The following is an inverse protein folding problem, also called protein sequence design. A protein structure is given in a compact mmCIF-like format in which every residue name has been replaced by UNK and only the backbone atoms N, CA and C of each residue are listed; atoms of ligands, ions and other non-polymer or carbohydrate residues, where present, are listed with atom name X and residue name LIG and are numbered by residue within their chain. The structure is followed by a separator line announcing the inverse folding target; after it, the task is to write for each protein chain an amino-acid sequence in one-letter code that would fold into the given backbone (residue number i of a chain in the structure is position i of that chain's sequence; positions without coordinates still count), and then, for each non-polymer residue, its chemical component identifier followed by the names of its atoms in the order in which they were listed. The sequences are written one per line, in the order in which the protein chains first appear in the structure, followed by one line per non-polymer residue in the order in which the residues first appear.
data_IF_020273376496
#
_entry.id   IF_020273376496
#
_cell.length_a   1.000
_cell.length_b   1.000
_cell.length_c   1.000
_cell.angle_alpha   90.00
_cell.angle_beta   90.00
_cell.angle_gamma   90.00
#
_symmetry.space_group_name_H-M   'P 1'
#
loop_
_entity.id
_entity.type
_entity.pdbx_description
1 polymer ?
#
# COMPACT_ATOMS: atom_id res chain seq x y z
N UNK A 1 -31.08 17.47 16.17
CA UNK A 1 -30.30 16.60 15.82
C UNK A 1 -28.59 16.85 16.27
N UNK A 2 -28.38 16.65 17.23
CA UNK A 2 -26.82 17.11 17.54
C UNK A 2 -26.19 16.36 16.53
N UNK A 3 -25.79 17.09 15.63
CA UNK A 3 -24.85 17.07 14.47
C UNK A 3 -23.34 16.69 15.63
N UNK A 4 -23.28 15.00 15.38
CA UNK A 4 -22.09 14.38 15.74
C UNK A 4 -21.22 15.38 15.11
N UNK A 5 -20.65 16.64 15.19
CA UNK A 5 -19.42 17.21 14.10
C UNK A 5 -17.80 15.83 14.53
N UNK A 6 -18.30 15.01 13.35
CA UNK A 6 -16.84 14.51 13.40
C UNK A 6 -16.03 15.35 13.31
N UNK A 7 -14.87 14.98 14.21
CA UNK A 7 -13.83 15.99 13.96
C UNK A 7 -12.90 15.31 13.07
N UNK A 8 -12.68 15.84 11.60
CA UNK A 8 -11.62 15.75 10.82
C UNK A 8 -10.62 16.40 10.75
N UNK A 9 -8.76 15.53 11.25
CA UNK A 9 -8.07 16.25 11.49
C UNK A 9 -8.01 16.54 9.59
N UNK A 10 -7.10 17.80 9.70
CA UNK A 10 -6.19 18.53 8.49
C UNK A 10 -5.39 17.59 8.17
N UNK A 11 -5.48 17.41 6.92
CA UNK A 11 -4.61 16.72 5.58
C UNK A 11 -3.15 17.69 5.81
N UNK A 12 -2.87 18.05 6.88
CA UNK A 12 -1.33 18.93 7.12
C UNK A 12 -0.22 17.76 7.12
N UNK A 13 0.92 17.98 6.61
CA UNK A 13 2.15 17.82 6.82
C UNK A 13 2.44 16.66 5.82
N UNK A 14 3.75 16.30 5.53
CA UNK A 14 3.97 15.21 4.36
C UNK A 14 3.43 13.69 4.95
N UNK A 15 3.05 13.22 3.84
CA UNK A 15 2.31 12.14 4.07
C UNK A 15 3.22 10.86 3.71
N UNK A 16 3.98 9.69 4.63
CA UNK A 16 4.77 8.45 3.94
C UNK A 16 3.62 7.56 2.86
N UNK A 17 4.21 7.45 1.73
CA UNK A 17 3.70 5.86 1.52
C UNK A 17 4.45 4.95 1.03
N UNK A 18 3.96 3.87 1.67
CA UNK A 18 4.96 3.15 2.71
C UNK A 18 4.42 1.73 1.77
N UNK A 19 5.02 1.25 0.65
CA UNK A 19 5.08 0.17 -0.96
C UNK A 19 5.52 -1.04 0.03
N UNK A 20 4.92 -1.94 -0.51
CA UNK A 20 5.75 -3.22 -0.08
C UNK A 20 6.02 -4.11 -1.58
N UNK A 21 7.18 -4.14 -2.13
CA UNK A 21 7.37 -4.71 -3.71
C UNK A 21 7.58 -3.31 -4.19
N UNK A 22 8.61 -2.99 -5.02
CA UNK A 22 9.19 -2.08 -5.90
C UNK A 22 8.94 -2.71 -7.26
N UNK A 23 7.76 -3.49 -7.90
CA UNK A 23 7.84 -3.76 -9.19
C UNK A 23 6.82 -2.88 -10.12
N UNK A 24 6.21 -3.63 -10.51
CA UNK A 24 5.28 -2.79 -12.22
C UNK A 24 4.60 -1.84 -11.43
N UNK A 25 3.91 -2.08 -10.52
CA UNK A 25 3.09 -0.88 -9.91
C UNK A 25 2.95 0.23 -9.51
N UNK A 26 4.36 -0.04 -8.39
CA UNK A 26 5.21 0.84 -7.61
C UNK A 26 5.72 1.60 -8.59
N UNK A 27 6.47 0.83 -9.25
CA UNK A 27 7.30 2.03 -10.46
C UNK A 27 6.90 2.51 -11.03
N UNK A 28 5.50 2.52 -11.67
CA UNK A 28 4.65 3.26 -12.50
C UNK A 28 3.79 4.09 -11.72
N UNK A 29 3.51 3.91 -10.37
CA UNK A 29 3.02 4.73 -9.52
C UNK A 29 3.91 5.72 -9.24
N UNK A 30 4.97 5.35 -8.41
CA UNK A 30 5.97 6.50 -8.12
C UNK A 30 6.36 7.41 -9.78
N UNK A 31 6.24 7.16 -10.73
CA UNK A 31 6.68 7.75 -11.86
C UNK A 31 5.70 8.68 -12.23
N UNK A 32 5.00 7.78 -12.36
CA UNK A 32 3.80 9.04 -12.30
C UNK A 32 3.29 10.31 -11.29
N UNK A 33 3.49 9.69 -10.19
CA UNK A 33 3.32 10.79 -8.90
C UNK A 33 4.74 11.65 -9.35
N UNK A 34 5.49 11.48 -9.41
CA UNK A 34 7.05 12.44 -9.62
C UNK A 34 6.58 13.16 -11.45
N UNK A 35 6.05 12.20 -12.27
CA UNK A 35 5.52 13.28 -13.72
C UNK A 35 4.59 14.54 -13.40
N UNK A 36 3.44 14.55 -12.66
CA UNK A 36 2.75 15.14 -12.14
C UNK A 36 3.12 16.11 -11.17
N UNK A 37 4.11 15.81 -9.99
CA UNK A 37 4.85 16.70 -9.55
C UNK A 37 5.84 17.70 -10.23
N UNK A 38 6.49 17.20 -11.05
CA UNK A 38 6.79 18.01 -11.87
C UNK A 38 6.26 18.79 -13.27
N UNK A 39 4.69 19.03 -13.04
CA UNK A 39 4.40 19.16 -14.29
C UNK A 39 3.95 18.41 -15.76
N UNK A 40 4.62 17.51 -15.89
CA UNK A 40 4.59 17.20 -16.65
C UNK A 40 3.64 16.34 -17.27
N UNK A 41 2.86 15.96 -16.49
CA UNK A 41 1.71 14.97 -16.84
C UNK A 41 0.40 15.48 -16.06
N UNK A 42 -0.69 14.91 -16.39
CA UNK A 42 -2.54 15.40 -15.30
C UNK A 42 -2.44 13.95 -15.02
N UNK A 43 -3.00 13.76 -13.63
CA UNK A 43 -3.64 12.79 -13.07
C UNK A 43 -4.35 11.75 -13.49
N UNK A 44 -4.66 11.68 -15.03
CA UNK A 44 -5.68 11.00 -15.46
C UNK A 44 -6.11 9.57 -14.94
N UNK A 45 -7.08 9.18 -14.98
CA UNK A 45 -7.26 8.00 -14.03
C UNK A 45 -7.19 7.73 -12.85
N UNK A 46 -7.13 9.23 -12.27
CA UNK A 46 -7.09 9.23 -10.57
C UNK A 46 -8.73 9.88 -10.58
N UNK A 47 -9.60 8.67 -10.00
CA UNK A 47 -10.64 8.87 -9.43
C UNK A 47 -10.38 10.17 -8.24
N UNK A 48 -9.46 10.50 -6.96
CA UNK A 48 -9.51 11.36 -6.09
C UNK A 48 -8.98 13.02 -6.65
N UNK A 49 -8.55 12.58 -7.98
CA UNK A 49 -7.96 13.92 -8.49
C UNK A 49 -8.36 14.52 -9.55
N UNK A 50 -9.29 13.69 -10.06
CA UNK A 50 -9.89 14.13 -11.77
C UNK A 50 -11.58 13.84 -11.26
N UNK A 51 -12.00 12.86 -10.82
CA UNK A 51 -13.77 12.39 -10.23
C UNK A 51 -14.26 13.93 -9.63
N UNK A 52 -15.17 13.64 -9.50
CA UNK A 52 -16.70 14.75 -9.56
C UNK A 52 -17.41 13.92 -8.65
N UNK A 53 -18.13 14.96 -7.41
CA UNK A 53 -19.31 14.59 -6.62
C UNK A 53 -20.18 15.58 -6.68
N UNK A 54 -21.71 14.97 -7.28
CA UNK A 54 -22.87 15.49 -7.20
C UNK A 54 -23.22 15.88 -6.27
N UNK A 55 -23.32 17.25 -5.94
CA UNK A 55 -24.09 17.99 -4.67
C UNK A 55 -25.21 19.05 -5.00
N UNK A 56 -26.53 17.59 -4.56
CA UNK A 56 -27.86 18.07 -4.57
C UNK A 56 -28.33 17.47 -5.85
N UNK A 57 -29.59 18.39 -6.24
CA UNK A 57 -30.02 16.94 -7.61
C UNK A 57 -30.08 17.01 -8.75
N UNK A 58 -30.05 16.10 -9.81
CA UNK A 58 -29.23 16.47 -11.11
C UNK A 58 -29.53 17.71 -11.86
N UNK A 59 -30.86 18.21 -11.74
CA UNK A 59 -31.35 19.22 -12.45
C UNK A 59 -30.55 20.36 -11.97
N UNK A 60 -29.75 20.35 -10.21
CA UNK A 60 -28.84 21.62 -10.22
C UNK A 60 -27.74 22.05 -11.10
N UNK A 61 -27.51 20.93 -11.55
CA UNK A 61 -25.67 21.56 -12.39
C UNK A 61 -25.02 21.41 -11.35
N UNK A 62 -24.92 21.39 -9.98
CA UNK A 62 -23.74 21.33 -8.86
C UNK A 62 -22.98 20.35 -9.03
N UNK A 63 -21.90 20.75 -9.22
CA UNK A 63 -20.48 19.34 -9.00
C UNK A 63 -19.27 19.76 -8.08
N UNK A 64 -18.43 19.20 -7.60
CA UNK A 64 -17.41 20.04 -7.51
C UNK A 64 -16.41 18.87 -7.55
N UNK A 65 -14.99 18.54 -7.60
CA UNK A 65 -13.93 17.90 -8.18
C UNK A 65 -13.80 17.16 -6.31
N UNK A 66 -13.77 15.86 -6.44
CA UNK A 66 -13.33 14.65 -5.20
C UNK A 66 -12.06 16.00 -4.44
N UNK A 67 -10.98 15.70 -4.88
CA UNK A 67 -9.97 16.38 -3.91
C UNK A 67 -9.73 18.27 -3.71
N UNK A 68 -10.96 18.76 -4.29
CA UNK A 68 -11.29 20.43 -3.41
C UNK A 68 -12.56 20.20 -2.73
N UNK A 69 -13.60 18.85 -2.62
CA UNK A 69 -14.49 18.76 -2.16
C UNK A 69 -14.29 18.27 -0.41
N UNK A 70 -13.42 17.20 -0.03
CA UNK A 70 -12.60 16.54 1.04
C UNK A 70 -11.27 17.06 1.37
N UNK A 71 -10.44 17.21 1.82
CA UNK A 71 -9.39 17.96 2.58
C UNK A 71 -8.10 16.66 2.47
N UNK A 72 -7.79 16.35 1.38
CA UNK A 72 -6.72 15.56 1.08
C UNK A 72 -5.78 15.74 1.09
N UNK A 73 -4.27 14.81 1.36
CA UNK A 73 -3.34 15.37 1.13
C UNK A 73 -3.05 15.82 -0.25
N UNK A 74 -2.11 16.94 -0.66
CA UNK A 74 -1.84 17.09 -1.83
C UNK A 74 -0.60 16.30 -2.33
N UNK A 75 -0.43 15.55 -4.23
CA UNK A 75 0.69 15.19 -4.63
C UNK A 75 1.90 15.24 -4.13
N UNK A 76 1.86 16.76 -4.07
CA UNK A 76 3.04 17.27 -3.76
C UNK A 76 4.13 16.62 -2.01
N UNK A 77 2.96 16.58 -0.94
CA UNK A 77 3.19 16.37 0.02
C UNK A 77 3.43 14.40 0.57
N UNK A 78 3.05 14.06 -0.63
CA UNK A 78 3.12 12.58 -0.65
C UNK A 78 5.47 12.20 -0.70
N UNK A 79 5.69 11.37 -0.07
CA UNK A 79 6.32 10.70 0.08
C UNK A 79 6.73 9.49 0.48
N UNK A 80 7.64 8.64 -0.97
CA UNK A 80 7.54 7.15 -1.32
C UNK A 80 8.58 6.53 -0.99
N UNK A 81 8.49 5.71 0.06
CA UNK A 81 9.21 4.69 0.73
C UNK A 81 8.81 3.53 0.57
N UNK A 82 9.77 2.15 0.15
CA UNK A 82 9.64 0.91 -0.48
C UNK A 82 10.48 -0.35 -0.27
N UNK A 83 10.02 -1.24 0.05
CA UNK A 83 10.74 -2.54 0.33
C UNK A 83 10.73 -3.44 -1.15
N UNK A 84 11.68 -4.02 -1.25
CA UNK A 84 11.63 -4.96 -2.44
C UNK A 84 12.79 -6.20 -1.59
N UNK A 85 12.85 -7.39 -2.60
CA UNK A 85 13.69 -8.46 -2.15
C UNK A 85 14.84 -8.52 -3.72
N UNK A 86 14.45 -7.85 -4.39
CA UNK A 86 15.91 -7.16 -5.35
C UNK A 86 16.22 -5.72 -4.97
N UNK A 87 17.56 -5.60 -4.92
CA UNK A 87 18.27 -4.43 -5.15
C UNK A 87 17.80 -3.45 -5.74
N UNK A 88 17.29 -3.46 -7.28
CA UNK A 88 17.47 -2.77 -8.35
C UNK A 88 16.56 -1.60 -7.68
N UNK A 89 16.94 -0.09 -7.49
CA UNK A 89 16.51 1.13 -7.65
C UNK A 89 15.12 1.29 -8.44
N UNK A 90 14.25 2.12 -8.33
CA UNK A 90 13.17 2.49 -8.98
C UNK A 90 13.03 2.74 -10.36
N UNK A 91 14.32 3.10 -11.39
CA UNK A 91 14.04 3.66 -12.27
C UNK A 91 14.72 2.26 -12.95
N UNK A 92 15.37 1.69 -12.40
CA UNK A 92 16.04 0.09 -12.96
C UNK A 92 15.01 -0.78 -12.69
N UNK A 93 14.11 -1.01 -11.82
CA UNK A 93 12.98 -1.91 -11.63
C UNK A 93 11.69 -1.41 -12.54
N UNK A 94 11.77 0.23 -12.99
CA UNK A 94 10.76 0.69 -14.06
C UNK A 94 10.92 0.04 -15.69
N UNK A 95 12.37 0.41 -15.70
CA UNK A 95 12.70 -0.27 -16.89
C UNK A 95 12.58 -1.60 -17.33
N UNK A 96 12.90 -2.48 -16.39
CA UNK A 96 12.96 -4.07 -16.47
C UNK A 96 11.26 -4.39 -16.74
N UNK A 97 9.96 -3.91 -15.50
CA UNK A 97 8.68 -3.74 -15.49
C UNK A 97 8.20 -3.33 -17.26
N UNK A 98 8.79 -2.49 -17.98
CA UNK A 98 8.20 -2.36 -19.25
C UNK A 98 7.45 -1.69 -19.36
N UNK A 99 6.82 -0.88 -18.08
CA UNK A 99 5.25 -0.45 -18.38
C UNK A 99 5.34 0.89 -19.31
N UNK A 100 6.53 1.97 -18.89
CA UNK A 100 6.69 2.92 -19.32
C UNK A 100 7.24 3.22 -20.66
N UNK A 101 7.13 3.93 -21.83
CA UNK A 101 8.35 4.13 -22.58
C UNK A 101 9.85 4.69 -22.04
N UNK A 102 10.76 4.91 -22.50
CA UNK A 102 12.37 5.27 -22.59
C UNK A 102 12.38 6.57 -21.99
N UNK A 103 11.62 7.24 -22.98
CA UNK A 103 11.58 8.45 -23.06
C UNK A 103 10.84 9.42 -21.62
N UNK A 104 10.25 8.89 -21.39
CA UNK A 104 9.25 9.08 -20.55
C UNK A 104 9.88 8.77 -18.70
N UNK A 105 10.39 7.67 -18.94
CA UNK A 105 10.90 7.00 -17.38
C UNK A 105 12.62 8.23 -17.23
N UNK A 106 13.26 8.36 -19.01
CA UNK A 106 14.41 9.08 -18.73
C UNK A 106 13.92 11.01 -17.90
N UNK A 107 13.07 11.38 -18.35
CA UNK A 107 12.44 12.50 -17.79
C UNK A 107 12.45 12.15 -16.08
N UNK A 108 12.66 11.17 -15.30
CA UNK A 108 12.23 11.03 -14.10
C UNK A 108 13.19 10.42 -13.69
N UNK A 109 14.34 10.23 -14.57
CA UNK A 109 15.70 9.46 -14.01
C UNK A 109 16.23 9.65 -12.60
N UNK A 110 16.37 10.76 -12.01
CA UNK A 110 16.95 11.21 -10.84
C UNK A 110 15.79 10.91 -9.51
N UNK A 111 14.62 11.53 -9.97
CA UNK A 111 13.85 10.89 -8.66
C UNK A 111 13.52 9.23 -8.40
N UNK A 112 13.74 8.35 -9.21
CA UNK A 112 13.75 7.53 -9.42
C UNK A 112 15.07 6.34 -9.23
N UNK A 113 15.71 7.01 -8.92
CA UNK A 113 17.07 6.15 -8.69
C UNK A 113 17.18 6.97 -7.87
N UNK A 114 16.82 7.93 -6.98
CA UNK A 114 16.90 7.73 -5.46
C UNK A 114 15.72 7.26 -4.76
N UNK A 115 14.63 6.58 -5.31
CA UNK A 115 14.08 5.11 -4.70
C UNK A 115 14.76 4.30 -4.50
N UNK A 116 15.40 4.07 -3.46
CA UNK A 116 16.11 2.65 -3.33
C UNK A 116 15.68 1.64 -2.27
N UNK A 117 14.98 0.91 -2.67
CA UNK A 117 14.56 -0.27 -1.67
C UNK A 117 15.09 -1.06 -0.34
N UNK A 118 14.55 -0.83 0.62
CA UNK A 118 15.20 -1.28 1.92
C UNK A 118 15.00 -2.66 1.65
N UNK A 119 15.48 -3.94 2.29
CA UNK A 119 15.74 -5.00 2.53
C UNK A 119 14.09 -5.47 2.82
N UNK A 120 13.53 -6.46 1.88
CA UNK A 120 12.07 -7.12 2.48
C UNK A 120 12.24 -8.33 3.22
N UNK A 121 11.27 -8.43 3.58
CA UNK A 121 10.90 -10.19 3.98
C UNK A 121 10.61 -10.66 3.39
N UNK A 122 11.05 -11.97 3.35
CA UNK A 122 10.54 -12.92 2.36
C UNK A 122 10.88 -14.74 2.63
N UNK A 123 9.75 -15.00 2.55
CA UNK A 123 9.96 -17.28 2.27
C UNK A 123 9.30 -17.15 0.94
N UNK A 124 10.46 -18.20 0.08
CA UNK A 124 9.93 -18.45 -0.45
C UNK A 124 9.04 -19.86 -0.65
N UNK A 125 8.61 -20.45 0.31
CA UNK A 125 7.54 -21.05 0.11
C UNK A 125 5.73 -20.59 -0.25
N UNK A 126 5.99 -19.48 0.20
CA UNK A 126 5.00 -18.37 -0.02
C UNK A 126 4.95 -18.21 -1.61
N UNK A 127 6.40 -17.33 -2.14
CA UNK A 127 6.35 -17.22 -3.85
C UNK A 127 7.42 -17.95 -4.13
N UNK A 128 7.21 -19.46 -4.76
CA UNK A 128 8.25 -20.25 -4.59
C UNK A 128 9.18 -20.10 -6.81
N UNK A 129 8.39 -18.90 -7.47
CA UNK A 129 9.29 -18.57 -8.36
C UNK A 129 10.13 -17.51 -8.24
N UNK A 130 10.50 -17.21 -7.07
CA UNK A 130 11.03 -16.08 -6.98
C UNK A 130 12.48 -16.10 -5.48
N UNK A 131 13.37 -15.40 -5.90
CA UNK A 131 14.39 -15.86 -5.30
C UNK A 131 15.42 -14.55 -4.85
N UNK A 132 14.95 -14.00 -3.30
CA UNK A 132 15.44 -12.70 -2.89
C UNK A 132 16.91 -13.16 -2.39
N UNK A 133 17.13 -11.82 -3.09
CA UNK A 133 19.03 -10.93 -2.30
C UNK A 133 18.76 -10.03 -1.61
N UNK A 134 17.99 -9.56 -1.53
CA UNK A 134 18.12 -7.89 -1.07
C UNK A 134 17.27 -8.50 0.26
N UNK A 135 17.36 -9.24 1.07
CA UNK A 135 16.19 -9.74 2.52
C UNK A 135 16.94 -9.66 3.76
N UNK A 136 15.78 -9.63 4.20
CA UNK A 136 16.25 -9.27 5.94
C UNK A 136 16.43 -10.43 6.19
N UNK A 137 17.24 -10.88 7.18
CA UNK A 137 17.41 -11.81 8.07
C UNK A 137 17.76 -11.95 9.81
N UNK A 138 16.78 -12.91 10.19
CA UNK A 138 16.43 -12.95 11.84
C UNK A 138 16.75 -14.04 12.40
N UNK A 139 16.42 -14.37 13.70
CA UNK A 139 15.95 -15.78 13.85
C UNK A 139 15.02 -16.25 14.38
N UNK A 140 13.95 -15.25 14.71
CA UNK A 140 12.74 -15.26 14.41
C UNK A 140 11.54 -14.15 13.61
N UNK A 141 10.69 -14.80 13.26
CA UNK A 141 9.92 -13.84 12.35
C UNK A 141 9.17 -12.54 13.23
N UNK A 142 9.29 -12.75 14.46
CA UNK A 142 9.34 -10.88 15.20
C UNK A 142 10.51 -10.27 15.16
N UNK A 143 11.45 -11.40 14.83
CA UNK A 143 13.03 -10.23 14.93
C UNK A 143 12.74 -9.37 13.32
N UNK A 144 11.94 -10.19 12.57
CA UNK A 144 12.25 -9.71 10.87
C UNK A 144 10.62 -8.57 11.05
N UNK A 145 9.71 -8.59 12.03
CA UNK A 145 8.91 -7.61 12.06
C UNK A 145 9.40 -6.52 13.21
N UNK A 146 10.32 -6.62 13.96
CA UNK A 146 10.93 -5.31 14.53
C UNK A 146 11.93 -4.48 13.77
N UNK A 147 12.57 -5.17 13.25
CA UNK A 147 13.46 -4.53 11.86
C UNK A 147 12.64 -3.61 10.71
N UNK A 148 11.04 -4.49 10.33
CA UNK A 148 10.43 -3.23 9.65
C UNK A 148 9.23 -2.65 10.66
N UNK A 149 9.49 -2.52 11.81
CA UNK A 149 8.82 -1.51 12.39
C UNK A 149 9.99 -0.40 12.67
N UNK A 150 11.18 -0.60 12.82
CA UNK A 150 12.42 0.03 12.75
C UNK A 150 12.71 0.97 11.32
N UNK A 151 12.92 0.45 10.01
CA UNK A 151 12.90 1.00 8.94
C UNK A 151 11.45 2.21 9.01
N UNK A 152 10.40 1.75 9.21
CA UNK A 152 9.27 2.95 8.92
C UNK A 152 9.80 3.81 10.19
N UNK A 153 10.25 3.71 11.26
CA UNK A 153 10.45 4.62 12.62
C UNK A 153 11.85 5.17 11.85
N UNK A 154 12.92 4.91 11.38
CA UNK A 154 14.26 5.32 10.81
C UNK A 154 13.58 6.74 9.11
N UNK A 155 12.39 5.92 8.46
CA UNK A 155 11.61 6.36 7.06
C UNK A 155 11.20 7.42 7.77
N UNK A 156 10.15 7.75 8.70
CA UNK A 156 9.21 8.81 9.25
C UNK A 156 10.35 10.11 9.85
N UNK A 157 11.00 9.64 10.41
CA UNK A 157 12.01 10.74 11.06
C UNK A 157 12.64 10.93 9.93
N UNK A 158 13.81 10.40 8.85
CA UNK A 158 14.82 10.80 7.90
C UNK A 158 13.62 11.80 7.32
N UNK A 159 12.35 11.44 6.57
CA UNK A 159 11.41 12.31 5.81
C UNK A 159 10.79 13.49 6.69
N UNK A 160 10.60 13.49 7.66
CA UNK A 160 9.85 14.46 8.84
C UNK A 160 8.25 14.18 8.37
N UNK A 161 8.22 13.01 8.37
CA UNK A 161 6.49 12.33 7.54
C UNK A 161 5.89 12.38 9.16
N UNK A 162 4.31 13.12 8.78
CA UNK A 162 3.25 13.44 9.96
C UNK A 162 2.41 12.04 9.60
N UNK A 163 2.45 11.05 8.89
CA UNK A 163 1.53 10.20 8.70
C UNK A 163 1.80 8.95 8.21
N UNK A 164 1.28 8.10 8.42
CA UNK A 164 1.64 6.93 7.01
C UNK A 164 0.73 6.02 6.30
N UNK A 165 1.29 5.52 5.32
CA UNK A 165 0.20 4.32 5.22
C UNK A 165 1.40 3.41 4.42
N UNK A 166 0.79 2.10 4.43
CA UNK A 166 1.17 0.94 4.04
C UNK A 166 0.85 0.33 3.16
N UNK A 167 0.74 -0.22 1.53
CA UNK A 167 0.31 -0.52 0.41
C UNK A 167 0.83 -1.77 0.12
N UNK A 168 0.53 -3.47 0.12
CA UNK A 168 1.26 -4.08 -0.11
C UNK A 168 1.00 -4.30 -1.70
N UNK A 169 2.08 -4.18 -2.46
CA UNK A 169 1.87 -4.25 -4.63
C UNK A 169 2.96 -5.20 -4.76
N UNK A 170 3.41 -6.51 -3.90
CA UNK A 170 4.24 -7.28 -3.62
C UNK A 170 3.53 -8.47 -4.53
N UNK A 171 4.29 -9.52 -5.03
CA UNK A 171 3.62 -11.21 -5.24
C UNK A 171 2.73 -11.53 -4.54
N UNK A 172 1.59 -12.27 -5.92
CA UNK A 172 1.02 -12.76 -4.66
C UNK A 172 1.30 -14.34 -3.62
N UNK A 173 0.66 -14.17 -2.62
CA UNK A 173 1.48 -15.27 -1.87
C UNK A 173 0.58 -16.61 -2.09
N UNK A 174 1.13 -17.78 -2.46
CA UNK A 174 0.34 -18.91 -1.97
C UNK A 174 -0.79 -19.14 -1.13
N UNK A 175 -1.90 -19.39 -1.74
CA UNK A 175 -3.03 -19.88 -0.88
C UNK A 175 -2.76 -20.35 0.65
N UNK A 176 -3.50 -20.09 1.51
CA UNK A 176 -3.50 -20.64 3.11
C UNK A 176 -5.24 -20.31 3.84
N UNK A 177 -5.31 -21.40 4.39
CA UNK A 177 -6.49 -21.15 5.51
C UNK A 177 -5.69 -20.76 6.88
N UNK A 178 -6.79 -20.14 7.59
CA UNK A 178 -6.66 -19.67 8.56
C UNK A 178 -6.27 -21.11 9.42
N UNK A 179 -5.26 -20.49 10.37
CA UNK A 179 -4.56 -21.86 11.36
C UNK A 179 -4.98 -21.53 12.77
N UNK A 180 -5.00 -21.50 13.98
CA UNK A 180 -5.39 -21.20 16.00
C UNK A 180 -4.03 -20.27 15.75
N UNK A 181 -3.08 -20.06 15.25
CA UNK A 181 -2.16 -18.84 15.52
C UNK A 181 -2.64 -17.68 14.55
N UNK A 182 -3.75 -17.58 13.97
CA UNK A 182 -4.38 -16.61 13.29
C UNK A 182 -5.69 -15.95 13.98
N UNK A 183 -6.12 -16.96 15.23
CA UNK A 183 -7.23 -16.51 16.08
C UNK A 183 -7.34 -16.00 16.68
N UNK A 184 -6.37 -14.88 17.11
CA UNK A 184 -6.06 -14.23 18.51
C UNK A 184 -4.37 -13.17 17.99
N UNK A 185 -4.14 -12.13 18.69
CA UNK A 185 -3.20 -11.83 18.71
C UNK A 185 -2.29 -12.11 19.59
N UNK A 186 -2.53 -12.47 20.27
CA UNK A 186 -1.55 -13.47 21.59
C UNK A 186 -0.93 -14.55 20.78
N UNK A 187 -1.93 -15.61 20.26
CA UNK A 187 -1.54 -16.85 19.11
C UNK A 187 -0.63 -16.31 18.25
N UNK A 188 -1.08 -15.34 17.51
CA UNK A 188 -0.37 -14.86 16.31
C UNK A 188 0.96 -13.99 16.50
N UNK A 189 1.18 -13.20 17.82
CA UNK A 189 2.16 -12.86 18.60
C UNK A 189 3.40 -14.27 18.41
N UNK A 190 2.60 -15.25 19.84
CA UNK A 190 3.53 -16.28 19.78
C UNK A 190 3.90 -16.76 18.79
N UNK A 191 3.34 -16.94 17.38
CA UNK A 191 3.41 -17.62 16.24
C UNK A 191 4.84 -16.97 15.38
N UNK A 192 5.00 -15.37 15.92
CA UNK A 192 6.14 -14.89 14.86
C UNK A 192 7.86 -15.04 15.73
N UNK A 193 7.24 -15.46 17.22
CA UNK A 193 8.41 -15.91 18.08
C UNK A 193 8.58 -17.87 18.03
N UNK A 194 7.83 -18.15 17.75
CA UNK A 194 7.96 -19.51 17.28
C UNK A 194 8.44 -19.73 15.75
N UNK A 195 8.53 -18.78 15.14
CA UNK A 195 8.78 -19.23 13.67
C UNK A 195 7.31 -19.91 12.96
N UNK A 196 6.20 -19.71 13.16
CA UNK A 196 5.13 -20.64 12.71
C UNK A 196 5.28 -20.38 11.22
N UNK A 197 5.08 -21.70 10.97
CA UNK A 197 5.03 -21.74 9.00
C UNK A 197 4.08 -21.01 8.15
N UNK A 198 2.65 -21.31 9.18
CA UNK A 198 1.39 -20.67 8.89
C UNK A 198 1.56 -18.99 8.60
N UNK A 199 2.74 -18.18 9.19
CA UNK A 199 2.64 -16.95 9.27
C UNK A 199 3.08 -16.55 7.58
N UNK A 200 2.65 -16.12 6.85
CA UNK A 200 2.77 -15.35 5.68
C UNK A 200 3.42 -14.11 5.96
N UNK A 201 4.71 -13.71 4.91
CA UNK A 201 5.46 -12.31 4.74
C UNK A 201 4.73 -11.18 5.18
N UNK A 202 3.05 -10.89 4.47
CA UNK A 202 2.52 -10.20 3.98
C UNK A 202 1.73 -10.01 5.79
N UNK A 203 1.79 -11.11 6.13
CA UNK A 203 1.17 -10.77 7.61
C UNK A 203 2.29 -10.10 8.34
N UNK A 204 3.04 -10.06 8.29
CA UNK A 204 4.41 -9.63 9.04
C UNK A 204 4.89 -8.40 8.98
N UNK A 205 4.53 -7.73 7.63
CA UNK A 205 4.78 -6.38 6.92
C UNK A 205 3.24 -5.71 7.78
N UNK A 206 1.80 -5.96 7.56
CA UNK A 206 0.87 -5.68 8.03
C UNK A 206 0.72 -5.76 9.83
N UNK A 207 1.05 -6.48 10.51
CA UNK A 207 2.14 -6.63 11.43
C UNK A 207 2.58 -5.12 12.08
N UNK A 208 3.99 -5.27 11.70
CA UNK A 208 4.62 -4.04 11.73
C UNK A 208 3.90 -2.75 11.66
N UNK A 209 2.97 -2.88 10.28
CA UNK A 209 2.50 -1.02 10.38
C UNK A 209 1.01 -0.92 11.11
N UNK A 210 0.12 -2.20 11.71
CA UNK A 210 -0.59 -1.78 12.43
C UNK A 210 -0.17 -1.89 13.84
N UNK A 211 1.04 -2.28 14.40
CA UNK A 211 1.32 -1.88 15.57
C UNK A 211 2.10 -0.44 16.04
N UNK A 212 2.55 0.17 14.81
CA UNK A 212 2.24 1.52 14.86
C UNK A 212 1.47 2.38 14.31
N UNK A 213 -0.28 1.65 14.77
CA UNK A 213 -1.06 2.84 14.41
C UNK A 213 -1.54 3.30 12.87
N UNK A 214 -0.66 2.44 11.56
CA UNK A 214 -0.26 2.88 10.30
C UNK A 214 -1.56 2.05 9.87
N UNK A 215 -2.56 2.90 8.76
CA UNK A 215 -3.31 1.88 7.70
C UNK A 215 -2.66 1.43 6.92
N UNK A 216 -3.11 0.22 6.38
CA UNK A 216 -3.12 -1.08 5.68
C UNK A 216 -3.72 -1.17 5.00
N UNK A 217 -3.22 -1.38 3.51
CA UNK A 217 -4.18 -1.55 2.07
C UNK A 217 -3.57 -2.52 1.37
N UNK A 218 -4.15 -3.87 1.69
CA UNK A 218 -3.61 -5.47 0.62
C UNK A 218 -3.90 -4.89 -0.75
N UNK A 219 -2.98 -5.07 -1.60
CA UNK A 219 -3.46 -4.84 -3.22
C UNK A 219 -3.11 -6.15 -4.00
N UNK A 220 -3.24 -7.27 -2.79
CA UNK A 220 -3.00 -8.65 -3.67
C UNK A 220 -3.91 -9.77 -2.86
N UNK A 221 -4.68 -10.86 -3.65
CA UNK A 221 -5.71 -11.57 -3.33
C UNK A 221 -5.38 -12.42 -2.32
N UNK A 222 -4.09 -12.23 -1.61
CA UNK A 222 -3.53 -12.94 -0.54
C UNK A 222 -4.56 -12.59 1.38
N UNK A 223 -4.85 -13.79 1.90
CA UNK A 223 -5.46 -13.42 2.91
C UNK A 223 -4.64 -11.97 3.69
N UNK A 224 -3.66 -11.69 4.49
CA UNK A 224 -2.77 -10.49 5.01
C UNK A 224 -4.04 -10.52 6.39
N UNK A 225 -4.57 -9.32 6.52
CA UNK A 225 -5.09 -8.17 6.92
C UNK A 225 -6.84 -9.16 7.17
N UNK A 226 -7.42 -10.22 6.86
CA UNK A 226 -8.18 -11.35 6.91
C UNK A 226 -8.11 -12.35 7.51
N UNK A 227 -7.15 -12.10 8.63
CA UNK A 227 -7.06 -12.62 9.86
C UNK A 227 -7.81 -12.12 11.25
N UNK A 228 -8.49 -13.10 12.18
CA UNK A 228 -8.72 -12.76 13.14
C UNK A 228 -7.61 -11.41 14.09
N UNK A 229 -6.33 -12.25 14.07
CA UNK A 229 -5.47 -11.50 14.84
C UNK A 229 -4.72 -10.58 14.39
N UNK A 230 -5.01 -10.17 13.07
CA UNK A 230 -4.64 -8.79 12.55
C UNK A 230 -6.23 -7.77 12.77
N UNK A 231 -7.04 -8.57 12.25
CA UNK A 231 -8.42 -7.41 12.77
C UNK A 231 -8.55 -7.16 13.96
N UNK A 232 -8.12 -7.72 15.02
CA UNK A 232 -8.00 -7.52 16.75
C UNK A 232 -7.02 -6.65 16.95
N UNK A 233 -5.97 -6.14 16.19
CA UNK A 233 -4.96 -5.37 16.16
C UNK A 233 -4.65 -3.81 15.75
N UNK A 234 -5.59 -4.06 14.46
CA UNK A 234 -6.15 -3.13 13.94
C UNK A 234 -7.13 -2.18 14.68
N UNK A 235 -8.66 -3.05 14.92
CA UNK A 235 -9.14 -2.49 16.16
C UNK A 235 -8.75 -1.50 17.45
N UNK A 236 -7.29 -2.58 17.97
CA UNK A 236 -6.54 -1.69 19.25
C UNK A 236 -5.86 -0.68 18.77
N UNK A 237 -5.52 -0.64 17.77
CA UNK A 237 -4.85 0.36 17.30
C UNK A 237 -5.26 1.78 16.66
N UNK A 238 -6.87 1.31 16.22
CA UNK A 238 -7.58 2.07 15.40
C UNK A 238 -6.82 2.78 14.10
N UNK A 239 -6.32 1.24 13.64
CA UNK A 239 -5.79 1.42 12.23
C UNK A 239 -6.82 1.33 11.27
N UNK A 240 -6.96 1.74 10.44
CA UNK A 240 -8.04 1.13 9.08
C UNK A 240 -6.92 0.09 8.28
N UNK A 241 -7.57 -0.90 7.61
CA UNK A 241 -7.17 -2.00 7.08
C UNK A 241 -8.07 -2.41 5.62
N UNK A 242 -7.90 -2.49 4.65
CA UNK A 242 -8.12 -2.59 3.54
C UNK A 242 -7.54 -3.47 2.39
N UNK A 243 -8.74 -4.02 1.44
CA UNK A 243 -8.56 -5.04 0.66
C UNK A 243 -9.26 -5.83 0.49
N UNK A 244 -9.74 -6.94 -0.31
CA UNK A 244 -8.34 -7.15 -0.90
C UNK A 244 -8.16 -7.04 -2.59
N UNK A 245 -6.56 -7.64 -3.56
CA UNK A 245 -6.64 -7.52 -4.73
C UNK A 245 -6.94 -5.58 -5.51
N UNK A 246 -6.53 -5.52 -6.54
CA UNK A 246 -6.52 -4.01 -6.80
C UNK A 246 -7.85 -4.22 -8.33
N UNK A 247 -8.67 -3.84 -8.10
CA UNK A 247 -10.40 -3.48 -8.83
C UNK A 247 -9.54 -2.84 -10.28
N UNK A 248 -8.57 -3.64 -10.82
CA UNK A 248 -8.04 -2.47 -12.24
C UNK A 248 -9.35 -2.43 -13.48
N UNK A 249 -8.49 -3.49 -14.26
CA UNK A 249 -9.24 -3.94 -15.52
C UNK A 249 -10.22 -4.31 -15.76
N UNK A 250 -10.15 -5.74 -16.36
CA UNK A 250 -11.03 -7.12 -16.26
C UNK A 250 -12.12 -7.01 -15.37
N UNK A 251 -11.96 -6.50 -14.33
CA UNK A 251 -12.94 -7.24 -13.00
C UNK A 251 -13.85 -5.85 -13.41
N UNK A 252 -12.95 -4.44 -12.81
CA UNK A 252 -13.73 -3.76 -13.21
C UNK A 252 -15.20 -3.67 -13.94
N UNK A 253 -14.74 -3.75 -14.99
CA UNK A 253 -15.18 -4.27 -16.42
C UNK A 253 -16.36 -5.16 -16.17
N UNK A 254 -16.33 -6.30 -15.64
CA UNK A 254 -16.98 -7.14 -14.75
C UNK A 254 -18.12 -6.58 -14.11
N UNK A 255 -18.07 -5.82 -12.60
CA UNK A 255 -18.51 -5.33 -11.96
C UNK A 255 -19.31 -4.04 -12.50
N UNK A 256 -19.42 -3.37 -13.94
CA UNK A 256 -19.87 -2.55 -14.52
C UNK A 256 -20.88 -3.33 -15.38
N UNK A 257 -20.88 -4.02 -16.32
CA UNK A 257 -21.31 -4.65 -16.88
C UNK A 257 -22.47 -5.54 -16.23
N UNK A 258 -21.82 -6.34 -15.54
CA UNK A 258 -22.92 -7.78 -14.65
C UNK A 258 -24.31 -7.28 -14.20
N UNK A 259 -23.64 -6.08 -13.13
CA UNK A 259 -24.99 -5.79 -12.42
C UNK A 259 -25.67 -5.17 -13.49
N UNK A 260 -25.72 -4.28 -14.63
CA UNK A 260 -25.89 -3.51 -15.43
C UNK A 260 -27.13 -4.10 -16.34
N UNK A 261 -26.31 -5.59 -17.12
CA UNK A 261 -26.90 -6.83 -17.85
C UNK A 261 -28.33 -7.23 -16.81
N UNK A 262 -28.31 -7.45 -15.77
CA UNK A 262 -28.76 -8.30 -14.64
C UNK A 262 -30.33 -7.30 -14.37
N UNK A 263 -30.03 -5.60 -14.41
CA UNK A 263 -31.24 -4.81 -13.94
C UNK A 263 -31.71 -4.44 -15.61
N UNK A 264 -31.50 -5.34 -16.57
CA UNK A 264 -32.14 -5.18 -17.79
C UNK A 264 -32.69 -6.45 -18.13
#
# INVERSE_FOLDING_TARGET
MEKNSININPADGKLGVLLVGLGAISTTFVAGLESIKNGITKPIGSLTQMGTIRLGKRTDKRSSIVKDFIPLSKLSDLVVGAWDIFPDNGYEAAKKAGVLNPEDLNALKEPLINLEPMQGVFDKNWVKRLDGKHVKSGTTKKDLANQLIEDIKRFEDKNKISRSVMIWCASTEAFSTLSPTHQSLEAFEKGLETNDTSIAPSQIYAYAALKLGIPFANGAPNLTVDIPALQELAVATRSPIAGKDFKTGQTLMKTIVAPGLRSR
#
